data_IF_083737917141
#
_entry.id   IF_083737917141
#
_cell.length_a   1.000
_cell.length_b   1.000
_cell.length_c   1.000
_cell.angle_alpha   90.00
_cell.angle_beta   90.00
_cell.angle_gamma   90.00
#
_symmetry.space_group_name_H-M   'P 1'
#
loop_
_entity.id
_entity.type
_entity.pdbx_description
1 polymer ?
#
# COMPACT_ATOMS: atom_id res chain seq x y z
N UNK A 1 -17.45 7.42 31.85
CA UNK A 1 -17.81 6.68 30.81
C UNK A 1 -16.65 7.53 29.65
N UNK A 2 -16.22 8.58 30.00
CA UNK A 2 -15.29 9.50 29.22
C UNK A 2 -14.03 9.37 28.41
N UNK A 3 -13.36 8.63 29.56
CA UNK A 3 -12.08 8.14 29.05
C UNK A 3 -12.06 6.53 27.80
N UNK A 4 -12.79 6.12 27.87
CA UNK A 4 -12.52 5.33 25.99
C UNK A 4 -12.31 5.51 24.93
N UNK A 5 -13.24 6.54 24.79
CA UNK A 5 -13.24 7.14 23.71
C UNK A 5 -12.01 8.20 23.23
N UNK A 6 -11.18 8.49 24.20
CA UNK A 6 -10.09 9.59 23.20
C UNK A 6 -9.10 8.34 23.27
N UNK A 7 -9.02 7.25 23.87
CA UNK A 7 -7.56 6.02 23.66
C UNK A 7 -7.86 5.66 22.12
N UNK A 8 -9.10 5.53 21.31
CA UNK A 8 -9.96 4.75 19.79
C UNK A 8 -8.83 5.90 19.30
N UNK A 9 -9.67 7.12 19.69
CA UNK A 9 -9.58 7.97 18.37
C UNK A 9 -8.02 8.11 18.75
N UNK A 10 -6.68 8.13 18.95
CA UNK A 10 -5.86 8.48 18.88
C UNK A 10 -4.82 7.31 18.50
N UNK A 11 -5.86 6.32 18.58
CA UNK A 11 -5.15 5.29 17.60
C UNK A 11 -5.38 4.56 16.37
N UNK A 12 -6.54 5.51 15.62
CA UNK A 12 -7.09 5.61 14.28
C UNK A 12 -5.70 6.50 13.61
N UNK A 13 -5.55 7.41 14.33
CA UNK A 13 -4.98 8.66 13.74
C UNK A 13 -3.48 8.33 13.20
N UNK A 14 -3.00 7.12 14.24
CA UNK A 14 -1.60 6.40 14.00
C UNK A 14 -1.97 5.49 12.78
N UNK A 15 -2.77 4.82 12.31
CA UNK A 15 -2.94 4.58 11.18
C UNK A 15 -2.94 4.94 10.16
N UNK A 16 -3.92 6.17 10.08
CA UNK A 16 -3.62 7.38 9.23
C UNK A 16 -2.16 7.74 8.65
N UNK A 17 -1.74 7.88 9.71
CA UNK A 17 -0.07 8.45 9.48
C UNK A 17 0.72 7.29 8.94
N UNK A 18 0.79 6.74 9.28
CA UNK A 18 1.68 5.45 8.88
C UNK A 18 1.09 5.09 7.34
N UNK A 19 0.01 5.06 7.11
CA UNK A 19 -0.57 5.22 5.30
C UNK A 19 -0.26 6.20 4.79
N UNK A 20 0.02 7.45 5.61
CA UNK A 20 -0.07 8.63 4.46
C UNK A 20 1.74 8.56 4.31
N UNK A 21 2.78 7.84 5.64
CA UNK A 21 4.34 7.73 5.72
C UNK A 21 4.49 6.32 4.06
N UNK A 22 3.89 5.75 4.29
CA UNK A 22 4.01 4.35 3.29
C UNK A 22 4.09 5.26 1.76
N UNK A 23 2.81 5.87 1.86
CA UNK A 23 2.49 6.47 0.58
C UNK A 23 3.46 7.45 0.07
N UNK A 24 4.23 8.72 0.87
CA UNK A 24 5.16 9.61 0.77
C UNK A 24 6.29 8.54 -0.06
N UNK A 25 6.76 7.34 0.67
CA UNK A 25 7.76 7.12 0.17
C UNK A 25 7.65 6.66 -0.82
N UNK A 26 6.73 5.91 -1.63
CA UNK A 26 6.34 4.89 -3.13
C UNK A 26 6.93 6.89 -3.89
N UNK A 27 6.05 7.87 -3.44
CA UNK A 27 5.46 9.08 -4.26
C UNK A 27 7.58 9.81 -4.40
N UNK A 28 7.90 10.10 -3.43
CA UNK A 28 9.22 10.27 -3.22
C UNK A 28 10.19 9.75 -4.43
N UNK A 29 10.34 8.38 -4.36
CA UNK A 29 11.32 7.23 -5.10
C UNK A 29 10.51 7.89 -6.37
N UNK A 30 9.72 7.94 -6.87
CA UNK A 30 9.09 8.12 -8.07
C UNK A 30 9.61 9.36 -8.82
N UNK A 31 9.68 10.38 -7.94
CA UNK A 31 10.28 11.87 -7.71
C UNK A 31 11.29 12.24 -8.16
N UNK A 32 12.20 11.39 -7.42
CA UNK A 32 13.54 11.15 -7.54
C UNK A 32 13.88 10.72 -9.07
N UNK A 33 13.31 9.37 -9.12
CA UNK A 33 13.48 8.53 -10.39
C UNK A 33 13.00 9.22 -11.89
N UNK A 34 12.19 10.02 -11.67
CA UNK A 34 11.36 10.95 -12.81
C UNK A 34 12.58 11.90 -13.45
N UNK A 35 13.02 12.66 -12.31
CA UNK A 35 13.92 13.85 -12.08
C UNK A 35 15.31 13.05 -12.35
N UNK A 36 16.21 12.30 -11.76
CA UNK A 36 17.15 11.48 -11.98
C UNK A 36 17.36 10.78 -14.00
N UNK A 37 16.41 10.68 -14.18
CA UNK A 37 16.24 9.49 -15.79
C UNK A 37 16.68 10.96 -17.07
N UNK A 38 16.72 12.28 -16.37
CA UNK A 38 16.56 13.03 -17.72
C UNK A 38 18.26 13.47 -18.51
N UNK A 39 19.18 12.82 -17.50
CA UNK A 39 20.79 12.48 -17.71
C UNK A 39 21.08 11.64 -17.58
N UNK A 40 20.29 10.13 -17.86
CA UNK A 40 21.06 9.02 -18.07
C UNK A 40 20.95 8.45 -19.46
N UNK A 41 22.20 7.45 -19.93
CA UNK A 41 21.44 6.90 -20.94
C UNK A 41 20.82 5.33 -20.48
N UNK A 42 19.64 4.94 -21.72
CA UNK A 42 18.81 4.36 -20.90
C UNK A 42 19.07 2.70 -21.66
N UNK A 43 19.32 1.84 -20.50
CA UNK A 43 19.29 0.39 -20.76
C UNK A 43 18.58 -0.26 -20.42
N UNK A 44 18.02 -0.34 -21.53
CA UNK A 44 16.40 -0.78 -21.89
C UNK A 44 15.77 -2.26 -21.35
N UNK A 45 15.82 -3.14 -20.52
CA UNK A 45 16.00 -4.38 -19.85
C UNK A 45 14.12 -4.93 -19.72
N UNK A 46 13.55 -5.55 -20.74
CA UNK A 46 13.19 -5.60 -21.05
C UNK A 46 12.39 -6.73 -20.24
N UNK A 47 12.87 -7.51 -19.45
CA UNK A 47 13.06 -8.95 -18.50
C UNK A 47 12.11 -8.15 -16.99
N UNK A 48 13.31 -7.05 -16.68
CA UNK A 48 12.78 -6.17 -15.77
C UNK A 48 11.65 -5.38 -15.61
N UNK A 49 11.09 -4.77 -16.90
CA UNK A 49 9.80 -4.17 -17.28
C UNK A 49 8.60 -5.21 -16.88
N UNK A 50 8.39 -6.18 -18.05
CA UNK A 50 8.04 -7.59 -17.84
C UNK A 50 7.52 -8.01 -16.16
N UNK A 51 8.62 -8.57 -15.71
CA UNK A 51 8.44 -8.70 -14.35
C UNK A 51 7.51 -7.64 -13.42
N UNK A 52 7.83 -6.43 -13.70
CA UNK A 52 7.84 -5.22 -13.10
C UNK A 52 5.83 -4.97 -13.10
N UNK A 53 5.66 -5.41 -14.25
CA UNK A 53 4.20 -5.39 -14.69
C UNK A 53 3.51 -6.99 -14.30
N UNK A 54 4.22 -7.85 -14.68
CA UNK A 54 3.56 -9.51 -13.95
C UNK A 54 3.22 -9.16 -12.49
N UNK A 55 4.10 -8.11 -11.44
CA UNK A 55 3.60 -8.17 -10.13
C UNK A 55 2.59 -7.77 -9.73
N UNK A 56 2.20 -6.26 -10.85
CA UNK A 56 1.17 -5.77 -10.68
C UNK A 56 -0.20 -5.96 -10.12
N UNK A 57 -0.74 -6.98 -10.91
CA UNK A 57 -2.07 -7.44 -11.48
C UNK A 57 -1.77 -8.29 -10.01
N UNK A 58 -1.19 -9.40 -9.40
CA UNK A 58 -1.65 -10.12 -8.19
C UNK A 58 -1.12 -9.47 -6.65
N UNK A 59 -0.66 -8.61 -7.08
CA UNK A 59 -0.53 -7.65 -6.41
C UNK A 59 -1.80 -6.85 -5.71
N UNK A 60 -2.63 -6.24 -6.54
CA UNK A 60 -4.09 -5.73 -6.58
C UNK A 60 -4.59 -6.67 -6.32
N UNK A 61 -4.70 -8.06 -6.63
CA UNK A 61 -5.58 -8.73 -6.19
C UNK A 61 -5.54 -9.66 -4.34
N UNK A 62 -4.39 -9.52 -4.24
CA UNK A 62 -3.50 -10.31 -2.86
C UNK A 62 -4.29 -9.08 -1.91
N UNK A 63 -4.21 -7.97 -2.41
CA UNK A 63 -4.22 -6.76 -1.58
C UNK A 63 -5.81 -6.88 -1.08
N UNK A 64 -6.90 -7.37 -1.65
CA UNK A 64 -7.75 -7.45 -1.93
C UNK A 64 -8.43 -8.78 -1.39
N UNK A 65 -8.07 -9.88 -1.60
CA UNK A 65 -8.25 -10.72 -1.25
C UNK A 65 -7.96 -11.02 0.54
N UNK A 66 -6.57 -10.92 0.82
CA UNK A 66 -5.76 -11.01 2.02
C UNK A 66 -6.53 -10.82 3.58
N UNK A 67 -7.07 -9.26 3.36
CA UNK A 67 -7.86 -9.13 4.57
C UNK A 67 -9.23 -10.55 4.93
N UNK A 68 -9.86 -10.60 3.69
CA UNK A 68 -10.92 -11.60 3.89
C UNK A 68 -10.26 -12.89 4.66
N UNK A 69 -8.72 -13.68 4.33
CA UNK A 69 -7.98 -14.38 5.32
C UNK A 69 -7.95 -14.24 6.48
N UNK A 70 -7.02 -13.13 6.85
CA UNK A 70 -6.84 -13.12 8.26
C UNK A 70 -7.69 -12.38 8.80
N UNK A 71 -8.44 -11.61 8.10
CA UNK A 71 -9.71 -11.07 9.33
C UNK A 71 -10.34 -12.41 10.69
N UNK A 72 -10.68 -13.87 9.75
CA UNK A 72 -11.12 -14.78 10.83
C UNK A 72 -10.42 -15.33 11.66
N UNK A 73 -8.86 -15.27 11.14
CA UNK A 73 -7.60 -15.29 12.12
C UNK A 73 -7.50 -14.42 13.25
N UNK A 74 -8.11 -13.73 13.26
CA UNK A 74 -8.02 -12.47 14.38
C UNK A 74 -9.14 -12.22 15.28
N UNK A 75 -9.85 -12.69 14.73
CA UNK A 75 -11.72 -12.48 15.50
C UNK A 75 -11.28 -13.37 16.69
N UNK A 76 -11.72 -12.62 17.84
CA UNK A 76 -11.67 -12.79 19.32
C UNK A 76 -10.38 -11.95 20.15
N UNK A 77 -9.42 -11.69 19.28
CA UNK A 77 -8.46 -10.51 19.80
C UNK A 77 -9.29 -9.26 20.76
N UNK A 78 -8.90 -8.89 22.19
CA UNK A 78 -8.97 -8.30 22.64
C UNK A 78 -8.84 -6.51 22.03
N UNK A 79 -8.37 -6.56 20.88
CA UNK A 79 -7.72 -5.46 20.52
C UNK A 79 -8.14 -5.05 19.07
N UNK A 80 -9.46 -5.39 18.89
CA UNK A 80 -9.75 -5.50 17.43
C UNK A 80 -8.96 -4.28 16.46
N UNK A 81 -8.68 -3.18 17.24
CA UNK A 81 -7.91 -2.16 16.82
C UNK A 81 -6.78 -2.43 15.89
N UNK A 82 -5.86 -2.95 16.91
CA UNK A 82 -4.41 -3.48 16.78
C UNK A 82 -4.70 -4.77 15.63
N UNK A 83 -5.65 -5.43 15.66
CA UNK A 83 -5.62 -6.47 14.72
C UNK A 83 -6.47 -5.96 12.97
N UNK A 84 -7.03 -4.67 13.17
CA UNK A 84 -7.40 -4.19 11.77
C UNK A 84 -6.15 -3.40 11.46
N UNK A 85 -4.87 -2.39 12.09
CA UNK A 85 -3.53 -1.86 11.69
C UNK A 85 -2.95 -3.43 11.33
N UNK A 86 -3.00 -4.19 11.98
CA UNK A 86 -1.75 -5.26 11.14
C UNK A 86 -1.98 -5.59 9.99
N UNK A 87 -3.91 -5.76 9.07
CA UNK A 87 -4.55 -5.85 8.29
C UNK A 87 -4.06 -4.92 7.16
N UNK A 88 -4.51 -3.67 7.73
CA UNK A 88 -4.13 -2.90 6.42
C UNK A 88 -2.59 -2.64 6.34
N UNK A 89 -1.71 -2.61 7.33
CA UNK A 89 -0.47 -2.17 6.75
C UNK A 89 0.29 -3.73 5.99
N UNK A 90 -0.13 -4.65 6.36
CA UNK A 90 -0.02 -6.20 5.06
C UNK A 90 -0.83 -5.35 4.08
N UNK A 91 -1.95 -5.14 3.36
CA UNK A 91 -2.61 -4.51 2.65
C UNK A 91 -1.67 -3.67 1.51
N UNK A 92 -1.21 -2.52 2.37
CA UNK A 92 -0.69 -1.69 1.94
C UNK A 92 0.97 -1.74 1.49
N UNK A 93 1.74 -2.72 2.48
CA UNK A 93 2.78 -3.54 1.66
C UNK A 93 3.30 -3.68 0.89
N UNK A 94 1.79 -4.78 0.03
CA UNK A 94 2.31 -5.47 -1.15
C UNK A 94 1.68 -4.37 -2.25
N UNK A 95 1.20 -3.66 -1.92
CA UNK A 95 0.93 -2.70 -3.09
C UNK A 95 1.93 -1.54 -3.30
N UNK A 96 2.37 -1.60 -2.37
CA UNK A 96 4.13 -0.23 -2.20
C UNK A 96 4.90 -1.30 -2.46
N UNK A 97 5.08 -2.48 -2.32
CA UNK A 97 6.60 -3.52 -3.28
C UNK A 97 5.95 -3.27 -4.37
N UNK A 98 4.71 -3.29 -4.93
CA UNK A 98 4.72 -3.79 -6.51
C UNK A 98 4.69 -2.31 -7.20
N UNK A 99 4.41 -1.45 -6.85
CA UNK A 99 4.76 0.44 -6.79
C UNK A 99 6.18 -0.10 -7.10
N UNK A 100 7.01 0.11 -6.06
CA UNK A 100 8.67 0.41 -5.91
C UNK A 100 9.02 -0.75 -6.90
N UNK A 101 8.97 -1.96 -7.07
CA UNK A 101 9.36 -2.43 -8.23
C UNK A 101 9.49 -1.99 -9.38
N UNK A 102 7.83 -1.94 -9.66
CA UNK A 102 7.36 -0.54 -11.29
C UNK A 102 8.34 0.68 -11.24
N UNK A 103 8.57 1.52 -9.94
CA UNK A 103 9.72 2.46 -10.06
C UNK A 103 10.79 1.96 -10.51
N UNK A 104 11.74 0.99 -9.57
CA UNK A 104 13.08 0.32 -10.24
C UNK A 104 12.60 -0.27 -11.98
N UNK A 105 11.65 -0.60 -12.12
CA UNK A 105 12.18 -0.94 -13.35
C UNK A 105 11.86 0.68 -14.56
N UNK A 106 11.14 1.54 -13.80
CA UNK A 106 11.16 3.21 -14.66
C UNK A 106 12.12 2.92 -14.63
N UNK A 107 12.93 3.67 -13.53
CA UNK A 107 14.26 4.38 -12.92
C UNK A 107 15.48 3.59 -13.51
N UNK A 108 15.75 2.41 -14.41
CA UNK A 108 16.27 1.57 -15.11
C UNK A 108 16.32 1.35 -16.10
N UNK A 109 15.20 1.78 -16.53
CA UNK A 109 14.72 1.59 -18.39
C UNK A 109 14.16 2.51 -18.91
N UNK A 110 13.62 3.47 -18.05
CA UNK A 110 13.25 4.79 -18.71
C UNK A 110 11.73 4.57 -18.94
N UNK A 111 11.34 3.14 -18.91
CA UNK A 111 10.00 2.77 -19.64
C UNK A 111 8.41 3.51 -18.67
N UNK A 112 8.24 3.99 -19.63
CA UNK A 112 6.90 4.95 -19.23
C UNK A 112 5.66 3.83 -18.81
N UNK A 113 5.56 2.86 -19.27
CA UNK A 113 4.54 1.71 -18.95
C UNK A 113 4.88 1.09 -17.35
N UNK A 114 6.18 1.01 -17.05
CA UNK A 114 6.60 0.76 -15.30
C UNK A 114 6.00 2.05 -14.97
N UNK A 115 6.53 3.37 -14.56
CA UNK A 115 5.90 4.55 -14.65
C UNK A 115 4.35 4.57 -14.14
N UNK A 116 3.94 4.48 -15.64
CA UNK A 116 2.62 4.71 -15.16
C UNK A 116 1.53 3.41 -14.55
N UNK A 117 2.28 2.07 -14.49
CA UNK A 117 1.70 1.25 -13.24
C UNK A 117 1.58 1.34 -11.97
N UNK A 118 3.58 2.07 -11.36
CA UNK A 118 3.70 2.40 -10.20
C UNK A 118 2.64 3.61 -10.00
N UNK A 119 2.34 4.43 -10.81
CA UNK A 119 1.36 5.57 -10.30
C UNK A 119 0.03 5.28 -9.94
N UNK A 120 -0.59 4.25 -11.30
CA UNK A 120 -1.45 3.44 -10.70
C UNK A 120 -1.76 2.33 -9.43
N UNK A 121 -0.82 1.96 -9.30
CA UNK A 121 -0.82 1.50 -7.62
C UNK A 121 -0.97 2.19 -6.79
N UNK A 122 -0.24 3.65 -6.85
CA UNK A 122 -0.35 4.26 -5.81
C UNK A 122 -1.87 4.99 -5.70
N UNK A 123 -2.35 5.21 -6.76
CA UNK A 123 -3.75 5.68 -6.96
C UNK A 123 -4.57 4.33 -6.07
N UNK A 124 -4.21 2.75 -6.16
CA UNK A 124 -5.11 1.94 -5.72
C UNK A 124 -4.75 2.27 -3.86
N UNK A 125 -3.58 2.22 -3.50
CA UNK A 125 -3.02 2.30 -2.33
C UNK A 125 -3.93 3.83 -1.76
N UNK A 126 -4.02 4.78 -2.46
CA UNK A 126 -4.95 5.66 -1.83
C UNK A 126 -6.60 5.85 -1.44
N UNK A 127 -6.75 4.86 -2.46
CA UNK A 127 -8.56 4.46 -2.31
C UNK A 127 -8.75 3.30 -0.97
N UNK A 128 -7.50 2.87 -0.57
CA UNK A 128 -7.68 2.39 0.62
C UNK A 128 -7.55 2.81 1.69
N UNK A 129 -7.50 3.73 1.80
CA UNK A 129 -7.06 5.40 3.28
C UNK A 129 -8.22 4.37 3.94
N UNK A 130 -7.65 4.15 5.24
CA UNK A 130 -8.38 3.09 6.64
C UNK A 130 -9.30 3.82 7.16
N UNK A 131 -10.30 3.68 7.85
CA UNK A 131 -11.92 4.42 7.78
C UNK A 131 -12.43 3.13 9.30
N UNK A 132 -13.16 4.20 9.98
CA UNK A 132 -13.81 3.33 11.14
C UNK A 132 -14.79 2.55 10.23
N UNK A 133 -15.86 3.08 9.64
CA UNK A 133 -16.76 1.96 8.61
C UNK A 133 -16.44 0.50 8.18
N UNK A 134 -15.12 0.72 8.00
CA UNK A 134 -14.41 -0.45 7.16
C UNK A 134 -13.81 -1.44 8.68
N UNK A 135 -13.20 -0.67 9.69
CA UNK A 135 -13.11 -1.30 10.82
C UNK A 135 -14.45 -2.38 11.12
N UNK A 136 -15.22 -1.62 11.51
CA UNK A 136 -16.49 -2.50 11.94
C UNK A 136 -17.54 -3.34 11.45
N UNK A 137 -17.33 -2.84 9.37
CA UNK A 137 -17.56 -4.18 8.61
C UNK A 137 -16.82 -5.34 9.07
N UNK A 138 -15.15 -5.47 9.64
CA UNK A 138 -14.73 -6.37 9.71
C UNK A 138 -14.61 -6.74 10.63
N UNK A 139 -14.65 -6.05 11.60
CA UNK A 139 -14.45 -6.44 12.94
C UNK A 139 -16.08 -5.84 13.67
N UNK A 140 -16.83 -6.86 13.70
CA UNK A 140 -18.31 -6.04 14.29
C UNK A 140 -18.28 -6.55 16.13
N UNK A 141 -18.39 -5.44 16.36
CA UNK A 141 -18.80 -5.74 18.06
C UNK A 141 -19.89 -6.73 18.14
N UNK A 142 -19.79 -7.48 18.92
CA UNK A 142 -20.94 -9.00 19.33
C UNK A 142 -21.60 -8.11 20.60
#
# INVERSE_FOLDING_TARGET
MHRNNRKEITNFMTTRIVHMAMMMGVIMFLGVSFVSLQNREIMGNPMLINAGMAFAIPAVFLAFFLPSRMVPSLKGSQNQLSSYHTVKIVQWAILEGAALLNGVAYFTSGDFRSLATAVGLVFVILSRFPSEAEMNKMFPEE
#
